data_IF_977560419367
#
_entry.id   IF_977560419367
#
_cell.length_a   1.000
_cell.length_b   1.000
_cell.length_c   1.000
_cell.angle_alpha   90.00
_cell.angle_beta   90.00
_cell.angle_gamma   90.00
#
_symmetry.space_group_name_H-M   'P 1'
#
loop_
_entity.id
_entity.type
_entity.pdbx_description
1 polymer ?
#
# COMPACT_ATOMS: atom_id res chain seq x y z
N UNK A 1 -14.64 -11.35 -9.62
CA UNK A 1 -13.30 -12.67 -8.99
C UNK A 1 -14.28 -13.29 -8.03
N UNK A 2 -13.71 -13.93 -7.33
CA UNK A 2 -14.57 -14.66 -6.15
C UNK A 2 -13.77 -13.58 -4.57
N UNK A 3 -14.76 -13.50 -4.19
CA UNK A 3 -14.38 -12.99 -2.97
C UNK A 3 -13.36 -13.51 -2.20
N UNK A 4 -12.66 -14.23 -1.79
CA UNK A 4 -11.23 -15.06 -1.20
C UNK A 4 -10.10 -14.88 -2.17
N UNK A 5 -10.48 -14.27 -3.18
CA UNK A 5 -9.05 -14.32 -4.44
C UNK A 5 -8.41 -12.95 -4.29
N UNK A 6 -9.45 -11.69 -4.26
CA UNK A 6 -9.70 -10.66 -4.16
C UNK A 6 -8.82 -10.09 -2.95
N UNK A 7 -9.45 -10.80 -1.75
CA UNK A 7 -9.02 -10.44 -0.06
C UNK A 7 -7.18 -11.29 0.07
N UNK A 8 -6.94 -12.23 -0.80
CA UNK A 8 -5.73 -12.73 -0.52
C UNK A 8 -4.62 -12.12 -1.38
N UNK A 9 -5.20 -11.27 -2.62
CA UNK A 9 -4.30 -10.40 -3.55
C UNK A 9 -4.61 -9.14 -2.64
N UNK A 10 -4.98 -8.57 -2.08
CA UNK A 10 -4.92 -7.22 -1.47
C UNK A 10 -4.26 -7.70 0.31
N UNK A 11 -4.68 -8.58 0.95
CA UNK A 11 -4.24 -8.52 2.31
C UNK A 11 -3.08 -8.11 2.56
N UNK A 12 -2.24 -8.61 1.45
CA UNK A 12 -0.45 -8.70 1.70
C UNK A 12 0.06 -6.73 1.94
N UNK A 13 -1.04 -6.26 0.62
CA UNK A 13 -0.60 -4.92 0.50
C UNK A 13 -1.12 -4.13 1.50
N UNK A 14 -2.30 -4.05 1.82
CA UNK A 14 -3.09 -3.74 2.70
C UNK A 14 -2.15 -3.68 4.15
N UNK A 15 -1.64 -4.52 4.43
CA UNK A 15 -1.21 -5.20 5.91
C UNK A 15 0.08 -4.65 5.72
N UNK A 16 0.65 -4.08 4.56
CA UNK A 16 1.97 -3.57 4.25
C UNK A 16 1.58 -2.13 4.64
N UNK A 17 1.00 -1.66 4.05
CA UNK A 17 0.65 -0.32 4.05
C UNK A 17 0.00 0.26 5.61
N UNK A 18 -0.29 -0.76 6.26
CA UNK A 18 -0.84 -0.28 7.55
C UNK A 18 0.41 -0.04 8.48
N UNK A 19 1.44 -0.92 8.21
CA UNK A 19 2.86 -1.36 8.61
C UNK A 19 3.54 0.67 8.49
N UNK A 20 2.95 1.11 7.52
CA UNK A 20 3.76 2.47 6.86
C UNK A 20 3.13 3.57 6.69
N UNK A 21 1.82 3.67 7.43
CA UNK A 21 0.71 4.45 8.00
C UNK A 21 -0.10 4.33 9.34
N UNK A 22 -0.21 3.29 9.37
CA UNK A 22 -1.30 2.87 10.63
C UNK A 22 -2.60 2.86 10.19
N UNK A 23 -3.26 2.86 8.87
CA UNK A 23 -4.46 2.55 8.51
C UNK A 23 -4.82 1.40 8.29
N UNK A 24 -5.90 1.20 8.98
CA UNK A 24 -6.15 -0.57 9.20
C UNK A 24 -6.13 -1.38 7.66
N UNK A 25 -5.80 -2.70 8.01
CA UNK A 25 -5.80 -3.26 6.67
C UNK A 25 -7.03 -3.61 6.02
N UNK A 26 -7.99 -3.93 7.20
CA UNK A 26 -9.24 -3.95 7.12
C UNK A 26 -9.80 -3.04 6.29
N UNK A 27 -10.27 -1.81 6.93
CA UNK A 27 -10.81 -1.03 6.23
C UNK A 27 -10.16 -0.61 5.21
N UNK A 28 -8.86 -1.19 4.79
CA UNK A 28 -8.29 -0.83 2.86
C UNK A 28 -8.84 -1.74 2.33
N UNK A 29 -9.12 -3.27 2.84
CA UNK A 29 -9.83 -4.29 1.90
C UNK A 29 -11.09 -4.21 2.03
N UNK A 30 -11.39 -3.87 2.78
CA UNK A 30 -13.35 -3.34 2.64
C UNK A 30 -13.59 -2.00 1.67
N UNK A 31 -12.92 -0.97 2.24
CA UNK A 31 -13.08 0.16 0.71
C UNK A 31 -12.35 -0.60 -0.61
N UNK A 32 -11.45 -1.04 -0.96
CA UNK A 32 -10.82 -1.90 -2.05
C UNK A 32 -12.20 -2.68 -2.33
N UNK A 33 -12.95 -3.35 -1.58
CA UNK A 33 -13.64 -4.36 -1.90
C UNK A 33 -15.03 -3.41 -2.27
N UNK A 34 -15.40 -2.33 -1.94
CA UNK A 34 -16.97 -1.74 -1.90
C UNK A 34 -16.70 -0.91 -3.61
N UNK A 35 -15.05 -0.09 -3.76
CA UNK A 35 -15.30 0.88 -4.57
C UNK A 35 -15.10 0.28 -5.99
N UNK A 36 -14.19 -1.60 -6.02
CA UNK A 36 -14.13 -1.95 -7.27
C UNK A 36 -14.92 -3.12 -7.13
N UNK A 37 -16.03 -3.32 -6.33
CA UNK A 37 -16.87 -4.01 -6.59
C UNK A 37 -16.14 -5.70 -6.71
N UNK A 38 -15.10 -5.85 -5.38
CA UNK A 38 -14.41 -7.15 -5.22
C UNK A 38 -13.90 -7.44 -6.78
N UNK A 39 -13.08 -6.31 -7.22
CA UNK A 39 -12.56 -5.94 -8.37
C UNK A 39 -12.67 -6.66 -9.39
N UNK A 40 -14.22 -6.54 -9.44
CA UNK A 40 -14.60 -6.66 -10.82
C UNK A 40 -14.59 -5.29 -11.77
N UNK A 41 -14.99 -3.96 -11.37
CA UNK A 41 -14.43 -2.65 -12.19
C UNK A 41 -13.27 -2.30 -11.27
N UNK A 42 -12.08 -2.14 -11.99
CA UNK A 42 -10.84 -1.04 -11.38
C UNK A 42 -9.94 -0.83 -12.44
N UNK A 43 -10.95 -0.17 -13.43
CA UNK A 43 -10.59 0.47 -15.02
C UNK A 43 -9.47 1.24 -14.55
N UNK A 44 -8.02 1.41 -14.92
CA UNK A 44 -6.86 1.84 -14.67
C UNK A 44 -5.96 1.48 -13.63
N UNK A 45 -6.56 0.49 -13.35
CA UNK A 45 -6.00 -0.28 -11.85
C UNK A 45 -6.33 0.93 -10.85
N UNK A 46 -7.08 1.48 -10.88
CA UNK A 46 -7.99 2.26 -9.89
C UNK A 46 -8.92 1.73 -8.38
N UNK A 47 -8.40 0.94 -7.58
CA UNK A 47 -9.43 0.32 -6.74
C UNK A 47 -10.49 1.13 -6.35
N UNK A 48 -9.89 2.12 -5.86
CA UNK A 48 -10.90 3.06 -4.77
C UNK A 48 -11.60 4.31 -5.47
N UNK A 49 -11.07 4.54 -6.97
CA UNK A 49 -12.28 5.32 -7.56
C UNK A 49 -11.53 6.96 -7.06
N UNK A 50 -9.98 7.26 -6.65
CA UNK A 50 -9.67 8.48 -6.60
C UNK A 50 -10.10 9.36 -7.89
N UNK A 51 -10.52 10.42 -7.67
CA UNK A 51 -10.69 11.79 -8.87
C UNK A 51 -9.03 11.95 -8.80
N UNK A 52 -9.12 12.43 -10.25
CA UNK A 52 -7.52 13.28 -10.79
C UNK A 52 -7.92 13.50 -12.36
N UNK A 53 -6.81 14.07 -12.50
CA UNK A 53 -5.90 14.37 -14.17
C UNK A 53 -5.48 12.93 -14.23
N UNK A 54 -6.21 11.97 -15.11
CA UNK A 54 -6.16 10.80 -16.01
C UNK A 54 -7.16 10.26 -16.47
N UNK A 55 -7.73 9.51 -16.61
CA UNK A 55 -8.49 8.61 -17.80
C UNK A 55 -10.31 8.96 -17.11
N UNK A 56 -11.17 9.32 -17.89
CA UNK A 56 -12.36 9.75 -17.37
C UNK A 56 -13.64 8.53 -17.76
N UNK A 57 -14.12 8.10 -16.80
CA UNK A 57 -15.38 7.22 -16.05
C UNK A 57 -16.66 7.46 -15.87
N UNK A 58 -17.47 6.80 -16.86
CA UNK A 58 -18.70 7.06 -16.20
C UNK A 58 -19.35 6.63 -14.61
N UNK A 59 -19.42 7.30 -13.53
CA UNK A 59 -19.58 7.28 -12.10
C UNK A 59 -20.81 7.45 -11.69
N UNK A 60 -21.12 6.76 -10.27
CA UNK A 60 -22.63 6.79 -9.81
C UNK A 60 -22.50 7.66 -8.86
N UNK A 61 -23.21 8.86 -8.37
CA UNK A 61 -23.45 10.01 -7.40
C UNK A 61 -24.73 10.15 -6.93
N UNK A 62 -24.68 10.41 -5.40
CA UNK A 62 -25.96 10.83 -4.99
C UNK A 62 -25.63 12.29 -4.67
N UNK A 63 -26.56 12.74 -4.74
CA UNK A 63 -27.10 14.25 -5.29
C UNK A 63 -28.52 14.28 -5.30
N UNK A 64 -28.94 15.26 -4.39
CA UNK A 64 -30.97 15.88 -3.93
C UNK A 64 -31.38 14.60 -3.55
N UNK A 65 -30.74 13.57 -2.70
CA UNK A 65 -31.54 12.72 -2.76
C UNK A 65 -31.42 11.28 -3.53
N UNK A 66 -31.44 11.35 -4.69
CA UNK A 66 -31.18 10.46 -6.00
C UNK A 66 -29.78 9.96 -6.56
N UNK A 67 -29.74 9.04 -7.13
CA UNK A 67 -28.11 8.68 -7.61
C UNK A 67 -28.20 8.62 -8.98
N UNK A 68 -27.14 8.93 -9.56
CA UNK A 68 -27.36 10.32 -11.04
C UNK A 68 -26.07 9.79 -11.47
N UNK A 69 -25.88 9.11 -12.90
CA UNK A 69 -24.64 9.11 -13.31
C UNK A 69 -23.37 10.36 -13.79
N UNK A 70 -22.44 10.41 -13.93
CA UNK A 70 -21.96 11.40 -14.21
C UNK A 70 -20.56 11.22 -15.07
N UNK A 71 -19.70 11.92 -15.64
CA UNK A 71 -18.03 11.50 -16.44
C UNK A 71 -17.37 12.45 -15.18
N UNK A 72 -16.70 11.79 -14.47
CA UNK A 72 -15.49 11.84 -13.79
C UNK A 72 -14.26 11.59 -14.38
N UNK A 73 -13.04 12.57 -13.97
CA UNK A 73 -11.74 12.34 -13.95
C UNK A 73 -11.55 11.48 -12.95
N UNK A 74 -10.47 10.24 -13.35
CA UNK A 74 -9.99 9.66 -12.02
C UNK A 74 -8.25 9.19 -12.21
N UNK A 75 -7.61 8.72 -10.85
CA UNK A 75 -6.15 8.61 -11.41
C UNK A 75 -6.11 7.05 -12.06
N UNK A 76 -4.82 6.99 -12.44
CA UNK A 76 -5.05 5.78 -13.44
C UNK A 76 -3.26 5.47 -12.38
N UNK A 77 -3.38 3.86 -12.72
CA UNK A 77 -2.02 3.08 -11.74
C UNK A 77 -1.08 1.92 -12.81
N UNK A 78 0.14 1.86 -12.83
CA UNK A 78 1.02 0.53 -13.40
C UNK A 78 0.00 -1.07 -12.86
N UNK A 79 -0.28 -0.99 -11.18
CA UNK A 79 -0.29 -1.85 -10.69
C UNK A 79 -1.69 -1.58 -9.41
N UNK A 80 -2.28 -2.74 -8.71
CA UNK A 80 -2.91 -2.45 -7.55
C UNK A 80 -2.76 -2.21 -6.51
N UNK A 81 -1.16 -2.39 -6.12
CA UNK A 81 -0.27 -1.96 -5.21
C UNK A 81 -0.19 -0.27 -5.17
N UNK A 82 0.48 -0.27 -6.68
CA UNK A 82 0.29 1.65 -6.30
C UNK A 82 -0.67 2.67 -6.47
N UNK A 83 -2.23 1.89 -6.53
CA UNK A 83 -3.27 2.20 -5.98
C UNK A 83 -4.10 2.24 -4.41
N UNK A 84 -3.13 0.63 -4.11
CA UNK A 84 -3.31 1.02 -2.46
C UNK A 84 -2.40 1.81 -2.08
N UNK A 85 -1.00 2.17 -2.05
CA UNK A 85 -0.51 3.16 -1.66
C UNK A 85 -0.94 4.73 -1.75
N UNK A 86 -1.16 4.87 -2.70
CA UNK A 86 -1.77 6.68 -3.55
C UNK A 86 -3.28 6.85 -2.49
N UNK A 87 -3.90 5.65 -2.21
CA UNK A 87 -5.01 5.46 -1.25
C UNK A 87 -4.92 5.92 -0.01
N UNK A 88 -3.58 5.48 0.34
CA UNK A 88 -2.97 6.14 2.07
C UNK A 88 -2.90 6.93 1.78
N UNK A 89 -2.14 7.43 0.99
CA UNK A 89 -1.84 8.77 0.65
C UNK A 89 -2.70 10.08 0.79
N UNK A 90 -3.47 9.71 -0.34
CA UNK A 90 -5.06 10.73 -0.39
C UNK A 90 -5.41 10.93 1.03
N UNK A 91 -5.81 9.50 2.03
CA UNK A 91 -6.37 9.63 3.59
C UNK A 91 -5.17 10.62 4.22
N UNK A 92 -3.94 10.43 3.75
CA UNK A 92 -3.15 11.06 5.09
C UNK A 92 -3.10 12.52 4.51
N UNK A 93 -2.90 12.71 3.39
CA UNK A 93 -2.94 14.25 2.86
C UNK A 93 -3.47 15.39 2.72
N UNK A 94 -5.38 14.61 3.14
CA UNK A 94 -6.29 15.72 3.59
C UNK A 94 -6.86 15.53 4.60
N UNK A 95 -7.29 17.00 5.44
CA UNK A 95 -6.89 16.76 6.27
C UNK A 95 -8.31 16.84 7.11
N UNK A 96 -9.57 16.31 6.49
CA UNK A 96 -10.70 16.16 6.77
C UNK A 96 -10.66 14.33 7.45
N UNK A 97 -9.97 14.01 7.44
CA UNK A 97 -9.80 12.47 7.98
C UNK A 97 -8.96 12.69 9.25
N UNK A 98 -8.35 13.78 9.11
CA UNK A 98 -7.70 13.71 10.84
C UNK A 98 -8.43 14.78 11.26
N UNK A 99 -9.58 15.54 11.08
CA UNK A 99 -10.51 16.35 11.58
C UNK A 99 -11.29 15.29 12.50
N UNK A 100 -11.67 14.33 11.55
CA UNK A 100 -12.48 13.30 12.24
C UNK A 100 -12.32 12.28 12.99
N UNK A 101 -11.61 12.66 13.26
CA UNK A 101 -10.85 10.98 14.66
C UNK A 101 -10.02 10.21 13.64
N UNK A 102 -10.27 9.60 12.37
CA UNK A 102 -10.01 8.75 11.63
C UNK A 102 -8.89 7.43 12.48
N UNK A 103 -7.59 7.99 11.97
CA UNK A 103 -5.64 8.07 12.43
C UNK A 103 -6.28 7.61 14.00
N UNK A 104 -6.56 7.76 15.19
CA UNK A 104 -7.20 7.73 16.44
C UNK A 104 -7.67 6.83 16.37
N UNK A 105 -8.74 6.12 15.83
CA UNK A 105 -9.54 5.21 15.66
C UNK A 105 -8.61 3.93 15.06
N UNK A 106 -7.80 4.49 14.06
CA UNK A 106 -7.18 3.37 13.24
C UNK A 106 -5.90 2.47 14.53
N UNK A 107 -5.27 3.99 15.31
CA UNK A 107 -4.57 3.19 16.27
C UNK A 107 -4.84 2.88 17.57
N UNK A 108 -6.59 2.42 17.74
CA UNK A 108 -6.93 1.62 18.91
C UNK A 108 -7.80 0.47 18.01
N UNK A 109 -7.24 -0.09 16.96
CA UNK A 109 -7.72 -1.13 16.34
C UNK A 109 -9.48 -1.47 16.07
N UNK A 110 -10.17 0.27 16.68
CA UNK A 110 -11.12 0.12 16.37
C UNK A 110 -11.99 0.33 14.82
N UNK A 111 -12.39 -0.63 13.99
CA UNK A 111 -12.80 -0.64 12.35
C UNK A 111 -13.68 0.13 12.08
N UNK A 112 -14.82 -0.32 13.82
CA UNK A 112 -15.85 0.25 13.93
C UNK A 112 -16.34 1.86 13.59
N UNK A 113 -15.20 2.78 14.92
CA UNK A 113 -15.00 3.92 14.81
C UNK A 113 -14.66 4.48 13.80
N UNK A 114 -13.44 3.88 13.10
CA UNK A 114 -12.66 4.42 12.04
C UNK A 114 -13.67 4.23 10.48
N UNK A 115 -14.91 3.51 10.23
CA UNK A 115 -16.05 3.69 9.26
C UNK A 115 -16.74 4.78 9.66
N UNK A 116 -17.20 5.19 10.79
CA UNK A 116 -17.80 6.47 10.98
C UNK A 116 -17.07 7.48 11.02
N UNK A 117 -15.97 7.66 11.02
CA UNK A 117 -14.71 8.61 11.17
C UNK A 117 -14.64 8.92 9.65
N UNK A 118 -14.83 8.13 8.39
CA UNK A 118 -14.47 8.08 6.93
C UNK A 118 -16.30 8.58 6.66
N UNK A 119 -17.24 8.10 7.12
CA UNK A 119 -18.61 8.55 6.70
C UNK A 119 -18.47 9.90 6.94
N UNK A 120 -18.56 10.50 8.28
CA UNK A 120 -18.56 11.91 8.27
C UNK A 120 -17.52 12.82 8.02
N UNK A 121 -16.35 12.31 7.54
CA UNK A 121 -15.02 13.38 6.37
C UNK A 121 -15.86 13.21 5.31
N UNK A 122 -16.92 12.62 5.55
CA UNK A 122 -17.25 12.33 3.25
C UNK A 122 -16.88 11.72 2.46
N UNK A 123 -15.67 10.84 2.86
CA UNK A 123 -15.30 9.70 2.11
C UNK A 123 -16.20 9.46 0.71
N UNK A 124 -17.72 9.02 0.87
CA UNK A 124 -18.38 8.50 0.13
C UNK A 124 -19.97 9.98 -0.02
N UNK A 125 -20.86 9.42 -0.79
CA UNK A 125 -21.86 10.46 0.13
C UNK A 125 -22.89 9.56 -0.57
N UNK A 126 -22.92 7.93 0.00
CA UNK A 126 -23.58 7.03 0.67
C UNK A 126 -23.76 7.37 1.97
N UNK A 127 -25.01 7.20 2.52
CA UNK A 127 -25.75 7.52 4.02
C UNK A 127 -24.42 5.96 4.78
N UNK A 128 -25.53 5.61 3.57
CA UNK A 128 -24.55 3.92 4.68
C UNK A 128 -23.43 3.54 4.12
N UNK A 129 -22.48 4.39 3.88
CA UNK A 129 -21.12 3.79 3.70
C UNK A 129 -20.48 3.18 5.18
N UNK A 130 -20.58 3.74 6.01
CA UNK A 130 -19.67 3.28 7.28
C UNK A 130 -20.35 1.75 7.53
N UNK A 131 -21.78 1.48 7.76
CA UNK A 131 -22.60 -0.10 7.97
C UNK A 131 -22.19 -0.64 6.89
N UNK A 132 -21.82 -0.75 5.28
CA UNK A 132 -21.47 -1.19 4.55
C UNK A 132 -19.84 -1.71 4.58
N UNK A 133 -19.00 -1.04 4.81
CA UNK A 133 -17.55 -1.23 5.63
C UNK A 133 -17.62 -2.15 6.63
N UNK A 134 -18.07 -1.70 7.78
CA UNK A 134 -18.68 -2.79 9.66
C UNK A 134 -19.07 -4.52 8.51
N UNK A 135 -20.02 -4.12 7.61
CA UNK A 135 -20.88 -5.75 7.13
C UNK A 135 -20.25 -6.42 6.52
N UNK A 136 -18.73 -5.98 5.81
CA UNK A 136 -17.42 -6.53 4.65
C UNK A 136 -16.32 -6.98 5.38
N UNK A 137 -16.34 -6.10 6.91
CA UNK A 137 -15.42 -6.55 7.40
C UNK A 137 -15.33 -7.47 8.48
N UNK A 138 -16.78 -7.47 8.89
CA UNK A 138 -17.37 -8.70 9.84
C UNK A 138 -17.71 -9.93 9.27
N UNK A 139 -18.16 -9.69 7.82
CA UNK A 139 -18.84 -11.02 7.21
C UNK A 139 -17.54 -11.58 6.69
N UNK A 140 -16.36 -11.10 6.71
CA UNK A 140 -14.98 -11.87 5.91
C UNK A 140 -13.66 -11.95 6.76
N UNK A 141 -14.20 -11.66 8.33
CA UNK A 141 -13.44 -11.59 9.25
C UNK A 141 -11.59 -10.52 8.32
N UNK A 142 -12.26 -9.18 8.02
CA UNK A 142 -10.59 -8.83 7.93
C UNK A 142 -10.68 -8.16 8.66
N UNK A 143 -10.54 -8.00 10.10
CA UNK A 143 -10.36 -7.42 11.50
C UNK A 143 -9.05 -8.59 11.50
N UNK A 144 -9.19 -9.37 11.35
CA UNK A 144 -7.61 -10.59 11.22
C UNK A 144 -6.72 -10.38 10.74
N UNK A 145 -6.87 -9.22 9.59
CA UNK A 145 -5.87 -8.35 8.73
C UNK A 145 -5.53 -7.21 9.80
N UNK A 146 -5.97 -6.56 10.67
CA UNK A 146 -4.82 -5.57 11.32
C UNK A 146 -4.16 -6.06 12.26
N UNK A 147 -3.12 -5.50 11.80
CA UNK A 147 -1.97 -5.43 12.97
C UNK A 147 -1.96 -5.00 13.74
N UNK A 148 -2.06 -5.61 15.45
CA UNK A 148 -1.52 -4.80 16.60
C UNK A 148 -0.24 -4.10 16.31
N UNK A 149 0.08 -3.19 16.73
CA UNK A 149 1.66 -2.59 16.73
C UNK A 149 2.57 -3.57 17.17
N UNK A 150 3.29 -4.18 15.88
CA UNK A 150 4.66 -5.41 15.76
C UNK A 150 5.09 -5.15 17.37
N UNK A 151 4.92 -6.38 17.83
CA UNK A 151 5.79 -7.01 18.85
C UNK A 151 7.13 -7.52 17.63
N UNK A 152 8.18 -7.39 18.00
CA UNK A 152 9.40 -7.34 17.51
C UNK A 152 9.83 -8.66 17.16
N UNK A 153 9.12 -9.62 16.84
CA UNK A 153 8.18 -10.95 16.65
C UNK A 153 8.01 -11.07 15.16
N UNK A 154 8.25 -10.17 13.96
CA UNK A 154 8.93 -10.23 12.50
C UNK A 154 9.89 -11.64 12.80
N UNK A 155 10.06 -12.82 12.22
CA UNK A 155 10.79 -13.91 12.34
C UNK A 155 12.08 -12.95 11.35
N UNK A 156 12.90 -12.13 11.86
CA UNK A 156 14.21 -11.54 11.70
C UNK A 156 14.85 -12.57 11.08
N UNK A 157 15.21 -11.99 9.56
CA UNK A 157 16.45 -12.93 8.73
C UNK A 157 17.62 -13.11 9.70
N UNK A 158 17.68 -14.43 10.15
CA UNK A 158 18.91 -14.98 10.55
C UNK A 158 20.14 -13.75 9.62
N UNK A 159 20.96 -13.44 11.32
CA UNK A 159 21.69 -12.05 10.97
C UNK A 159 22.96 -13.49 10.11
N UNK A 160 23.17 -14.69 10.27
CA UNK A 160 23.81 -15.90 9.60
C UNK A 160 23.83 -16.43 8.18
N UNK A 161 22.11 -15.80 7.97
CA UNK A 161 21.87 -16.15 6.46
C UNK A 161 21.93 -14.95 5.73
N UNK A 162 22.18 -13.60 6.56
CA UNK A 162 21.87 -12.35 5.88
C UNK A 162 23.50 -12.08 5.68
N UNK A 163 24.57 -12.19 6.57
CA UNK A 163 25.93 -12.75 6.46
C UNK A 163 26.19 -13.16 5.31
N UNK A 164 25.78 -14.51 5.04
CA UNK A 164 26.05 -15.36 3.62
C UNK A 164 25.60 -14.91 2.32
N UNK A 165 24.94 -14.60 2.40
CA UNK A 165 23.95 -13.94 1.23
C UNK A 165 24.76 -12.38 0.95
N UNK A 166 25.05 -11.77 1.89
CA UNK A 166 26.03 -10.89 1.81
C UNK A 166 27.33 -10.77 1.66
N UNK A 167 28.07 -11.57 1.85
CA UNK A 167 29.36 -12.35 1.83
C UNK A 167 29.89 -12.95 0.98
N UNK A 168 28.71 -14.11 0.54
CA UNK A 168 29.05 -15.18 -0.50
C UNK A 168 28.83 -14.35 -1.92
N UNK A 169 27.74 -13.78 -2.10
CA UNK A 169 27.47 -13.40 -3.16
C UNK A 169 27.10 -11.82 -3.59
N UNK A 170 26.96 -11.32 -2.63
CA UNK A 170 26.66 -9.50 -2.93
C UNK A 170 28.07 -8.77 -2.77
N UNK A 171 28.92 -9.32 -1.69
CA UNK A 171 30.27 -8.48 -1.94
C UNK A 171 31.01 -8.48 -3.05
N UNK A 172 31.28 -9.77 -3.86
CA UNK A 172 32.37 -9.95 -4.78
C UNK A 172 30.93 -9.38 -5.91
N UNK A 173 29.96 -9.29 -5.91
CA UNK A 173 29.49 -8.79 -7.25
C UNK A 173 29.83 -6.93 -6.98
N UNK A 174 29.13 -6.50 -5.88
CA UNK A 174 29.97 -5.31 -5.70
C UNK A 174 31.09 -5.25 -6.14
N UNK A 175 32.07 -5.63 -5.56
CA UNK A 175 33.73 -5.48 -5.63
C UNK A 175 34.03 -5.68 -7.24
N UNK A 176 33.35 -6.51 -8.10
CA UNK A 176 33.47 -6.24 -9.63
C UNK A 176 32.81 -5.60 -10.19
N UNK A 177 31.99 -4.86 -9.63
CA UNK A 177 31.13 -3.57 -10.37
C UNK A 177 31.84 -2.10 -10.34
N UNK A 178 32.32 -2.35 -8.84
CA UNK A 178 33.39 -1.28 -8.33
C UNK A 178 35.18 -1.04 -9.48
N UNK A 179 35.30 -2.45 -9.89
CA UNK A 179 36.58 -2.21 -10.48
C UNK A 179 36.08 -2.32 -12.13
N UNK A 180 34.96 -2.64 -12.56
CA UNK A 180 34.56 -2.08 -14.00
C UNK A 180 34.05 -0.77 -13.46
N UNK A 181 34.02 -0.34 -12.94
CA UNK A 181 33.35 1.32 -13.00
C UNK A 181 35.26 2.21 -12.39
N UNK A 182 36.10 1.60 -11.90
CA UNK A 182 37.21 2.64 -11.94
C UNK A 182 37.92 1.39 -13.41
N UNK A 183 37.44 1.19 -13.81
CA UNK A 183 37.99 0.60 -15.10
C UNK A 183 37.52 1.30 -16.45
N UNK A 184 36.44 1.75 -16.64
CA UNK A 184 35.59 2.44 -17.57
C UNK A 184 35.92 3.92 -17.83
N UNK A 185 36.72 3.76 -19.73
CA UNK A 185 36.96 4.96 -19.72
C UNK A 185 35.95 5.81 -20.73
N UNK A 186 34.45 4.87 -20.76
CA UNK A 186 33.70 5.54 -21.09
C UNK A 186 32.37 5.77 -20.36
N UNK A 187 31.50 6.80 -20.51
CA UNK A 187 30.64 7.70 -19.17
C UNK A 187 29.45 6.82 -19.46
N UNK A 188 28.77 6.22 -20.41
CA UNK A 188 27.55 5.58 -20.72
C UNK A 188 27.70 4.38 -19.65
N UNK A 189 28.54 3.70 -19.80
CA UNK A 189 29.25 2.37 -18.89
C UNK A 189 29.73 2.70 -17.85
N UNK A 190 30.46 3.89 -17.46
CA UNK A 190 30.46 4.11 -15.78
C UNK A 190 29.34 4.17 -14.99
N UNK A 191 28.66 5.03 -15.65
CA UNK A 191 27.39 5.29 -15.35
C UNK A 191 26.15 3.83 -14.71
N UNK A 192 26.38 3.13 -16.01
CA UNK A 192 25.79 1.45 -15.24
C UNK A 192 26.56 1.33 -15.00
N UNK A 193 28.13 0.76 -14.83
CA UNK A 193 28.40 0.18 -13.46
C UNK A 193 28.32 1.04 -12.17
N UNK A 194 27.86 2.30 -12.49
CA UNK A 194 27.92 3.03 -11.41
C UNK A 194 26.35 2.72 -10.75
N UNK A 195 25.17 2.33 -10.96
CA UNK A 195 24.44 2.03 -10.53
C UNK A 195 23.89 0.86 -10.21
N UNK A 196 24.71 -0.48 -11.17
CA UNK A 196 24.68 -1.84 -10.37
C UNK A 196 25.57 -1.56 -9.19
N UNK A 197 26.41 -1.18 -8.95
CA UNK A 197 27.15 -0.96 -7.67
C UNK A 197 25.94 -0.39 -6.41
N UNK A 198 25.34 0.65 -6.70
CA UNK A 198 24.67 1.37 -6.08
C UNK A 198 23.93 0.23 -5.87
N UNK A 199 22.98 -0.54 -6.62
CA UNK A 199 22.26 -1.21 -6.36
C UNK A 199 22.48 -2.42 -5.41
N UNK A 200 23.51 -3.01 -5.68
CA UNK A 200 24.49 -4.43 -4.64
C UNK A 200 24.31 -3.82 -2.90
N UNK A 201 25.25 -2.44 -3.16
CA UNK A 201 25.27 -1.86 -1.95
C UNK A 201 23.84 -1.69 -1.28
N UNK A 202 22.79 -1.06 -2.04
CA UNK A 202 21.33 -0.93 -1.47
C UNK A 202 20.81 -2.49 -0.98
N UNK A 203 20.74 -3.38 -2.18
CA UNK A 203 20.07 -4.60 -1.22
C UNK A 203 21.38 -5.33 -0.53
N UNK A 204 22.67 -5.21 0.38
CA UNK A 204 23.23 -5.57 1.45
C UNK A 204 22.45 -5.03 2.40
N UNK A 205 22.15 -3.60 2.69
CA UNK A 205 21.77 -2.71 3.66
C UNK A 205 20.54 -3.71 3.76
N UNK A 206 19.50 -3.49 2.93
CA UNK A 206 18.11 -3.59 3.22
C UNK A 206 18.62 -5.50 3.63
N UNK A 207 19.40 -6.10 3.31
CA UNK A 207 19.05 -7.75 4.14
C UNK A 207 19.96 -7.08 5.84
N UNK A 208 20.71 -6.09 6.07
CA UNK A 208 20.97 -5.70 7.04
C UNK A 208 19.77 -5.57 7.74
N UNK A 209 19.02 -4.53 7.44
CA UNK A 209 18.09 -4.26 8.03
C UNK A 209 16.85 -4.70 8.35
N UNK A 210 16.98 -5.98 7.29
CA UNK A 210 16.24 -7.36 7.60
C UNK A 210 16.09 -8.23 8.67
N UNK A 211 17.90 -8.25 9.36
CA UNK A 211 18.66 -9.05 9.69
C UNK A 211 18.71 -8.42 11.50
N UNK A 212 18.49 -7.52 11.18
CA UNK A 212 18.78 -6.13 12.50
C UNK A 212 20.84 -5.78 12.74
N UNK A 213 21.38 -6.38 11.88
CA UNK A 213 22.60 -6.25 11.75
C UNK A 213 22.47 -4.39 11.30
N UNK A 214 23.60 -3.62 11.82
CA UNK A 214 24.21 -2.84 11.48
C UNK A 214 24.43 -2.55 10.03
N UNK A 215 24.24 -1.83 8.98
CA UNK A 215 24.56 -0.40 7.49
C UNK A 215 25.58 -0.86 7.54
N UNK A 216 26.43 -1.26 5.83
CA UNK A 216 27.88 -0.51 6.10
C UNK A 216 28.14 0.24 4.70
#
# INVERSE_FOLDING_TARGET
>A
MKVQDFINILAPMAVSEQRRTGILASITIAQGAIESGWGAAAPGNNLFGIKGSGQEFVTTEYTNGHFVKIIGGFRTYDTWEGSVIDHSEFLIANSRYKASGFFERCKELDYIGAAGCLQNAGYATDPKYAVKLIQIIQANRLDNYDILEVEDDMPKLDPGVALTMINTFLKPSWAAADAQLKAAQDSNKAAAWKEQRDYYAWLANSLRDASGLPRE
#
